data_IF_717932179469
#
_entry.id   IF_717932179469
#
_cell.length_a   1.000
_cell.length_b   1.000
_cell.length_c   1.000
_cell.angle_alpha   90.00
_cell.angle_beta   90.00
_cell.angle_gamma   90.00
#
_symmetry.space_group_name_H-M   'P 1'
#
loop_
_entity.id
_entity.type
_entity.pdbx_description
1 polymer ?
#
# COMPACT_ATOMS: atom_id res chain seq x y z
N UNK A 1 1.39 37.42 38.28
CA UNK A 1 2.60 36.92 38.32
C UNK A 1 2.53 37.47 36.49
N UNK A 2 2.95 38.10 35.51
CA UNK A 2 3.30 38.26 34.12
C UNK A 2 4.61 36.53 33.93
N UNK A 3 3.65 35.80 32.50
CA UNK A 3 4.06 34.59 32.11
C UNK A 3 5.49 35.45 31.63
N UNK A 4 6.52 34.38 31.65
CA UNK A 4 7.65 34.41 30.75
C UNK A 4 7.58 34.33 29.37
N UNK A 5 7.44 34.95 28.21
CA UNK A 5 7.62 35.20 27.24
C UNK A 5 8.71 34.59 26.66
N UNK A 6 8.47 33.11 25.81
CA UNK A 6 9.50 32.22 25.18
C UNK A 6 9.74 32.87 23.99
N UNK A 7 10.37 33.95 23.20
CA UNK A 7 10.56 33.67 21.76
C UNK A 7 11.52 32.59 21.40
N UNK A 8 11.01 31.75 20.61
CA UNK A 8 11.12 30.53 20.03
C UNK A 8 12.04 31.33 18.70
N UNK A 9 13.42 30.91 18.14
CA UNK A 9 14.10 31.44 16.92
C UNK A 9 14.27 30.23 16.30
N UNK A 10 14.32 29.76 15.52
CA UNK A 10 14.97 28.99 14.60
C UNK A 10 16.32 29.30 14.29
N UNK A 11 17.25 27.89 14.71
CA UNK A 11 18.58 28.23 14.55
C UNK A 11 19.43 27.48 13.24
N UNK A 12 18.56 26.57 12.75
CA UNK A 12 19.01 25.59 11.49
C UNK A 12 17.94 25.31 10.84
N UNK A 13 18.44 25.12 9.39
CA UNK A 13 17.91 25.04 8.01
C UNK A 13 18.00 23.97 7.48
N UNK A 14 17.12 22.95 7.59
CA UNK A 14 17.99 21.51 6.72
C UNK A 14 19.09 21.48 8.03
N UNK A 15 20.75 21.11 7.66
CA UNK A 15 22.00 20.91 7.85
C UNK A 15 22.43 22.15 8.25
N UNK A 16 21.92 23.00 7.86
CA UNK A 16 23.19 24.84 7.66
C UNK A 16 22.43 25.59 9.11
N UNK A 17 23.05 26.39 9.81
CA UNK A 17 23.09 27.31 10.73
C UNK A 17 22.55 28.56 10.17
N UNK A 18 21.23 29.38 10.61
CA UNK A 18 20.85 30.05 10.05
C UNK A 18 21.84 31.46 10.35
N UNK A 19 22.25 31.81 11.81
CA UNK A 19 23.26 32.51 12.21
C UNK A 19 24.41 32.34 12.46
N UNK A 20 25.30 33.31 12.65
CA UNK A 20 27.05 33.08 12.83
C UNK A 20 26.92 32.95 14.02
N UNK A 21 28.19 33.02 15.21
CA UNK A 21 28.54 32.93 16.04
C UNK A 21 28.34 34.32 16.98
N UNK A 22 28.23 35.12 16.18
CA UNK A 22 28.00 36.89 16.20
C UNK A 22 26.38 37.18 16.68
N UNK A 23 25.71 36.61 15.66
CA UNK A 23 24.11 36.56 15.82
C UNK A 23 24.14 36.89 14.29
N UNK A 24 24.70 37.01 13.12
CA UNK A 24 24.16 37.72 11.89
C UNK A 24 23.60 36.84 11.11
N UNK A 25 22.98 36.77 10.17
CA UNK A 25 21.96 35.51 9.62
C UNK A 25 23.29 35.62 8.20
N UNK A 26 23.47 34.12 8.13
CA UNK A 26 24.27 33.48 6.85
C UNK A 26 23.80 33.34 5.58
N UNK A 27 22.67 33.49 5.73
CA UNK A 27 21.66 33.05 4.79
C UNK A 27 21.41 34.55 3.67
N UNK A 28 21.57 34.31 2.25
CA UNK A 28 20.89 35.25 1.92
C UNK A 28 19.12 35.38 1.34
N UNK A 29 18.37 36.30 1.02
CA UNK A 29 17.44 36.71 0.70
C UNK A 29 17.05 35.20 -0.12
N UNK A 30 15.66 34.94 -0.18
CA UNK A 30 14.64 33.26 -1.00
C UNK A 30 15.55 32.27 -0.78
N UNK A 31 16.53 31.96 0.20
CA UNK A 31 17.17 30.53 0.63
C UNK A 31 16.23 29.52 1.23
N UNK A 32 15.14 30.41 2.39
CA UNK A 32 14.22 29.73 3.00
C UNK A 32 13.47 29.21 2.07
N UNK A 33 12.88 30.14 0.82
CA UNK A 33 11.61 29.51 0.40
C UNK A 33 12.59 28.15 -0.72
N UNK A 34 13.83 28.48 -1.06
CA UNK A 34 14.64 27.28 -2.04
C UNK A 34 14.18 26.39 -1.09
N UNK A 35 15.06 26.02 0.10
CA UNK A 35 14.72 25.20 0.58
C UNK A 35 13.24 24.20 0.77
N UNK A 36 12.70 24.98 1.66
CA UNK A 36 10.60 24.52 1.73
C UNK A 36 10.32 24.11 0.05
N UNK A 37 10.36 24.89 -0.90
CA UNK A 37 10.00 24.20 -1.86
C UNK A 37 10.94 23.03 -2.55
N UNK A 38 11.69 22.81 -2.27
CA UNK A 38 12.82 21.42 -2.63
C UNK A 38 12.17 20.44 -1.59
N UNK A 39 11.75 20.86 -0.12
CA UNK A 39 11.57 20.21 0.64
C UNK A 39 10.14 19.00 -0.13
N UNK A 40 9.24 20.01 -0.76
CA UNK A 40 7.80 19.92 -1.32
C UNK A 40 8.22 19.43 -2.42
N UNK A 41 9.17 19.45 -3.14
CA UNK A 41 8.76 18.80 -4.33
C UNK A 41 9.85 17.17 -4.05
N UNK A 42 10.11 17.06 -2.83
CA UNK A 42 11.00 16.07 -2.55
C UNK A 42 9.42 14.94 -1.75
N UNK A 43 9.53 15.88 -1.12
CA UNK A 43 7.93 14.91 -0.42
C UNK A 43 6.70 14.47 -1.59
N UNK A 44 6.15 15.54 -2.62
CA UNK A 44 5.77 15.16 -3.96
C UNK A 44 6.30 14.09 -4.56
N UNK A 45 7.87 13.66 -5.17
CA UNK A 45 8.15 12.77 -5.37
C UNK A 45 8.03 11.00 -4.49
N UNK A 46 7.91 11.27 -3.26
CA UNK A 46 7.88 10.44 -2.67
C UNK A 46 6.85 9.60 -2.38
N UNK A 47 6.23 10.59 -2.56
CA UNK A 47 4.20 10.28 -2.21
C UNK A 47 3.78 9.67 -3.76
N UNK A 48 4.51 10.14 -4.95
CA UNK A 48 4.31 9.57 -6.36
C UNK A 48 5.19 8.37 -6.33
N UNK A 49 6.05 8.17 -5.46
CA UNK A 49 6.80 6.79 -5.90
C UNK A 49 6.32 5.68 -5.14
N UNK A 50 5.79 6.06 -3.85
CA UNK A 50 4.36 5.54 -3.27
C UNK A 50 3.34 4.85 -3.49
N UNK A 51 2.86 5.95 -3.84
CA UNK A 51 1.39 5.37 -5.21
C UNK A 51 1.53 4.57 -6.16
N UNK A 52 2.83 4.41 -7.06
CA UNK A 52 3.45 3.56 -8.14
C UNK A 52 3.20 2.08 -7.00
N UNK A 53 4.45 2.17 -6.57
CA UNK A 53 4.34 0.81 -5.35
C UNK A 53 3.15 0.65 -4.75
N UNK A 54 2.05 0.58 -4.26
CA UNK A 54 0.63 1.11 -3.80
C UNK A 54 -0.02 0.06 -5.13
N UNK A 55 0.25 0.80 -6.62
CA UNK A 55 -0.38 0.37 -7.94
C UNK A 55 0.15 -0.81 -8.18
N UNK A 56 1.36 -1.04 -7.95
CA UNK A 56 1.66 -2.80 -7.85
C UNK A 56 0.93 -4.14 -7.50
N UNK A 57 1.51 -3.24 -6.18
CA UNK A 57 0.70 -4.55 -4.96
C UNK A 57 -0.49 -4.86 -5.14
N UNK A 58 -1.64 -3.86 -5.83
CA UNK A 58 -2.98 -3.84 -6.17
C UNK A 58 -3.44 -4.25 -7.27
N UNK A 59 -2.56 -4.49 -8.39
CA UNK A 59 -2.27 -5.32 -9.52
C UNK A 59 -2.08 -6.56 -9.45
N UNK A 60 -1.20 -7.03 -9.10
CA UNK A 60 -0.85 -8.47 -8.25
C UNK A 60 -2.07 -9.00 -7.65
N UNK A 61 -2.36 -8.59 -6.41
CA UNK A 61 -3.42 -8.92 -5.22
C UNK A 61 -4.58 -8.89 -6.31
N UNK A 62 -4.99 -8.10 -6.99
CA UNK A 62 -5.99 -8.25 -8.13
C UNK A 62 -6.24 -9.49 -9.35
N UNK A 63 -4.99 -9.73 -9.76
CA UNK A 63 -4.69 -10.84 -10.31
C UNK A 63 -4.87 -12.31 -9.92
N UNK A 64 -4.47 -12.08 -8.51
CA UNK A 64 -4.31 -13.38 -7.58
C UNK A 64 -5.83 -13.77 -7.12
N UNK A 65 -6.24 -12.93 -7.02
CA UNK A 65 -8.00 -13.27 -6.72
C UNK A 65 -8.68 -13.34 -7.57
N UNK A 66 -8.75 -12.47 -8.93
CA UNK A 66 -9.33 -13.13 -10.34
C UNK A 66 -9.04 -14.86 -10.57
N UNK A 67 -8.00 -15.24 -10.72
CA UNK A 67 -7.24 -16.46 -10.19
C UNK A 67 -8.43 -17.11 -9.34
N UNK A 68 -8.08 -17.37 -8.23
CA UNK A 68 -8.72 -17.71 -7.17
C UNK A 68 -10.21 -18.16 -7.29
N UNK A 69 -10.83 -16.84 -8.27
CA UNK A 69 -12.33 -16.56 -8.52
C UNK A 69 -12.61 -17.20 -9.74
N UNK A 70 -11.78 -17.48 -10.55
CA UNK A 70 -12.23 -18.54 -11.65
C UNK A 70 -11.86 -19.73 -11.28
N UNK A 71 -11.00 -20.21 -10.53
CA UNK A 71 -10.89 -22.26 -10.08
C UNK A 71 -12.02 -21.92 -9.08
N UNK A 72 -12.64 -21.03 -8.40
CA UNK A 72 -13.90 -21.20 -7.14
C UNK A 72 -14.75 -21.44 -8.13
N UNK A 73 -15.09 -21.13 -9.23
CA UNK A 73 -16.28 -21.02 -10.37
C UNK A 73 -16.00 -22.66 -10.89
N UNK A 74 -14.92 -22.93 -11.48
CA UNK A 74 -15.00 -24.09 -11.65
C UNK A 74 -15.34 -25.44 -10.87
N UNK A 75 -14.08 -25.02 -9.90
CA UNK A 75 -15.01 -25.85 -8.91
C UNK A 75 -16.42 -26.28 -8.56
N UNK A 76 -17.05 -24.83 -8.56
CA UNK A 76 -18.67 -24.84 -8.17
C UNK A 76 -19.36 -25.60 -9.29
N UNK A 77 -19.00 -25.26 -10.37
CA UNK A 77 -19.50 -25.91 -11.35
C UNK A 77 -19.68 -27.88 -11.03
N UNK A 78 -18.16 -28.13 -10.73
CA UNK A 78 -17.79 -29.51 -10.47
C UNK A 78 -18.52 -30.20 -9.70
N UNK A 79 -18.76 -29.14 -8.15
CA UNK A 79 -19.97 -29.60 -7.60
C UNK A 79 -21.12 -30.06 -7.60
N UNK A 80 -21.84 -29.06 -8.57
CA UNK A 80 -23.08 -29.44 -8.84
C UNK A 80 -23.49 -30.43 -9.91
N UNK A 81 -22.45 -30.45 -10.87
CA UNK A 81 -22.60 -31.95 -12.09
C UNK A 81 -22.19 -33.22 -10.83
N UNK A 82 -21.76 -33.22 -9.37
CA UNK A 82 -21.21 -34.24 -8.86
C UNK A 82 -22.66 -34.73 -7.85
N UNK A 83 -23.41 -33.54 -7.52
CA UNK A 83 -24.46 -33.56 -6.49
C UNK A 83 -25.72 -34.04 -7.61
N UNK A 84 -26.03 -33.42 -8.71
CA UNK A 84 -26.95 -34.05 -9.71
C UNK A 84 -26.22 -35.75 -9.78
N UNK A 85 -25.66 -35.85 -10.31
CA UNK A 85 -25.05 -37.37 -10.49
C UNK A 85 -25.31 -38.20 -9.05
N UNK A 86 -24.58 -37.76 -8.22
CA UNK A 86 -25.64 -38.35 -6.31
C UNK A 86 -26.89 -38.40 -6.39
N UNK A 87 -27.73 -37.43 -6.89
CA UNK A 87 -28.83 -37.63 -6.39
C UNK A 87 -29.72 -38.52 -7.16
N UNK A 88 -29.29 -38.42 -8.67
CA UNK A 88 -29.94 -39.39 -9.80
C UNK A 88 -29.14 -40.95 -9.43
N UNK A 89 -28.26 -41.12 -8.54
CA UNK A 89 -27.94 -42.54 -8.32
C UNK A 89 -28.97 -43.21 -7.69
N UNK A 90 -28.88 -44.62 -8.38
CA UNK A 90 -29.92 -45.78 -7.96
C UNK A 90 -28.92 -46.99 -7.50
N UNK A 91 -28.76 -46.94 -5.88
CA UNK A 91 -28.25 -47.77 -5.41
C UNK A 91 -28.03 -49.31 -5.81
N UNK A 92 -29.67 -49.52 -6.30
CA UNK A 92 -30.10 -51.16 -6.59
C UNK A 92 -29.54 -51.32 -7.75
N UNK A 93 -29.26 -50.89 -9.29
CA UNK A 93 -28.59 -51.00 -10.17
C UNK A 93 -27.38 -51.22 -10.04
N UNK A 94 -26.60 -50.86 -9.40
CA UNK A 94 -25.10 -51.36 -9.53
C UNK A 94 -24.47 -52.65 -8.75
N UNK A 95 -24.05 -53.31 -9.03
CA UNK A 95 -23.88 -54.88 -8.76
C UNK A 95 -22.83 -54.43 -8.51
N UNK A 96 -22.30 -55.17 -7.41
CA UNK A 96 -21.41 -54.96 -6.64
C UNK A 96 -20.41 -56.36 -7.08
N UNK A 97 -19.26 -56.23 -7.78
CA UNK A 97 -18.47 -56.89 -8.19
C UNK A 97 -17.39 -57.23 -7.34
N UNK A 98 -18.09 -58.79 -6.69
CA UNK A 98 -17.09 -59.52 -5.71
C UNK A 98 -16.13 -59.90 -6.18
N UNK A 99 -14.72 -59.42 -5.90
CA UNK A 99 -13.35 -59.63 -6.14
C UNK A 99 -12.95 -61.17 -6.45
N UNK A 100 -12.55 -61.72 -6.98
CA UNK A 100 -11.66 -62.87 -7.14
C UNK A 100 -10.35 -62.70 -7.01
#
# INVERSE_FOLDING_TARGET
>A
MPFVQRLVEPKFLSRTQLFDDHGNPKIGDFELEAVTNNTLCNALRQLASLVLAANDIFEELGGHLEDIKKRSEVLKVKIGVVEGRVAQFDPKEVTVLLGS
#
